data_IF_698818834319
#
_entry.id   IF_698818834319
#
_cell.length_a   1.000
_cell.length_b   1.000
_cell.length_c   1.000
_cell.angle_alpha   90.00
_cell.angle_beta   90.00
_cell.angle_gamma   90.00
#
_symmetry.space_group_name_H-M   'P 1'
#
loop_
_entity.id
_entity.type
_entity.pdbx_description
1 polymer ?
#
# COMPACT_ATOMS: atom_id res chain seq x y z
N UNK A 1 59.62 -37.52 26.59
CA UNK A 1 59.85 -35.98 26.42
C UNK A 1 59.01 -35.19 25.07
N UNK A 2 58.35 -35.57 25.14
CA UNK A 2 56.69 -34.98 25.09
C UNK A 2 57.18 -33.29 24.34
N UNK A 3 56.30 -33.03 23.06
CA UNK A 3 54.84 -33.21 23.01
C UNK A 3 54.15 -32.09 21.95
N UNK A 4 53.90 -32.38 20.93
CA UNK A 4 52.55 -32.28 20.17
C UNK A 4 52.43 -30.64 20.18
N UNK A 5 51.80 -30.35 18.49
CA UNK A 5 51.22 -28.93 18.00
C UNK A 5 51.08 -28.99 16.60
N UNK A 6 50.24 -29.96 16.46
CA UNK A 6 49.88 -29.40 14.88
C UNK A 6 48.71 -28.54 15.96
N UNK A 7 48.40 -27.37 14.81
CA UNK A 7 47.20 -26.65 15.20
C UNK A 7 46.85 -25.64 14.50
N UNK A 8 45.90 -25.74 13.47
CA UNK A 8 44.54 -24.90 13.19
C UNK A 8 44.81 -23.90 11.86
N UNK A 9 45.04 -24.47 11.42
CA UNK A 9 44.11 -24.37 9.94
C UNK A 9 43.11 -24.37 9.58
N UNK A 10 42.11 -23.65 10.68
CA UNK A 10 40.53 -23.98 10.14
C UNK A 10 39.89 -22.62 9.88
N UNK A 11 40.16 -21.77 9.52
CA UNK A 11 39.37 -20.59 8.43
C UNK A 11 38.51 -20.91 7.73
N UNK A 12 37.29 -21.77 8.57
CA UNK A 12 36.00 -22.23 8.35
C UNK A 12 35.02 -20.74 7.51
N UNK A 13 34.56 -20.83 6.30
CA UNK A 13 33.65 -20.23 5.59
C UNK A 13 33.04 -19.84 6.45
N UNK A 14 32.81 -18.91 7.03
CA UNK A 14 31.37 -18.05 7.74
C UNK A 14 30.28 -17.99 6.53
N UNK A 15 29.31 -18.59 5.94
CA UNK A 15 28.36 -18.02 5.07
C UNK A 15 27.50 -16.84 5.85
N UNK A 16 27.97 -15.99 5.21
CA UNK A 16 27.13 -15.03 5.57
C UNK A 16 25.84 -15.35 5.62
N UNK A 17 25.11 -15.08 7.12
CA UNK A 17 23.48 -15.10 7.90
C UNK A 17 23.23 -14.24 7.05
N UNK A 18 22.50 -14.34 6.02
CA UNK A 18 21.10 -13.57 5.31
C UNK A 18 20.10 -13.04 6.51
N UNK A 19 20.56 -12.59 6.70
CA UNK A 19 19.60 -11.08 7.75
C UNK A 19 18.18 -11.64 7.15
N UNK A 20 17.18 -12.48 6.88
CA UNK A 20 16.16 -12.62 7.07
C UNK A 20 15.21 -11.93 8.16
N UNK A 21 15.06 -10.48 7.48
CA UNK A 21 14.48 -9.87 8.53
C UNK A 21 12.84 -10.06 8.85
N UNK A 22 12.69 -10.57 9.83
CA UNK A 22 11.14 -10.89 10.11
C UNK A 22 10.58 -10.22 9.77
N UNK A 23 9.58 -10.35 9.02
CA UNK A 23 8.63 -9.29 8.58
C UNK A 23 7.47 -10.54 9.45
N UNK A 24 7.05 -9.32 10.24
CA UNK A 24 6.47 -9.15 10.86
C UNK A 24 5.27 -9.64 10.81
N UNK A 25 4.40 -11.00 10.93
CA UNK A 25 3.56 -11.28 10.52
C UNK A 25 1.81 -9.87 11.12
N UNK A 26 0.99 -9.34 10.37
CA UNK A 26 0.45 -8.48 10.60
C UNK A 26 -1.01 -9.13 11.65
N UNK A 27 -1.28 -8.25 12.27
CA UNK A 27 -1.84 -8.96 13.61
C UNK A 27 -3.04 -9.77 13.00
N UNK A 28 -3.35 -10.37 13.74
CA UNK A 28 -5.12 -11.48 12.99
C UNK A 28 -6.20 -10.06 13.03
N UNK A 29 -6.26 -9.07 13.86
CA UNK A 29 -6.92 -8.08 13.70
C UNK A 29 -6.88 -6.71 13.13
N UNK A 30 -5.74 -6.99 12.05
CA UNK A 30 -4.89 -5.99 11.17
C UNK A 30 -5.46 -6.68 9.98
N UNK A 31 -5.61 -7.48 10.08
CA UNK A 31 -6.06 -8.48 8.59
C UNK A 31 -8.06 -8.34 8.53
N UNK A 32 -8.75 -8.59 9.35
CA UNK A 32 -9.92 -8.56 9.94
C UNK A 32 -10.62 -7.00 9.48
N UNK A 33 -9.76 -6.34 10.11
CA UNK A 33 -10.04 -4.70 9.37
C UNK A 33 -9.98 -4.06 8.26
N UNK A 34 -8.31 -4.85 7.33
CA UNK A 34 -8.73 -4.45 6.21
C UNK A 34 -9.58 -5.27 5.22
N UNK A 35 -10.30 -6.82 5.13
CA UNK A 35 -11.09 -7.47 4.33
C UNK A 35 -12.25 -6.51 4.66
N UNK A 36 -12.91 -5.77 6.15
CA UNK A 36 -14.13 -4.91 6.03
C UNK A 36 -13.74 -3.88 5.34
N UNK A 37 -13.00 -3.12 5.12
CA UNK A 37 -12.77 -1.93 4.98
C UNK A 37 -12.54 -2.09 3.14
N UNK A 38 -11.74 -2.85 2.65
CA UNK A 38 -12.16 -2.95 1.63
C UNK A 38 -13.33 -3.90 0.83
N UNK A 39 -14.56 -4.37 1.36
CA UNK A 39 -15.88 -4.59 0.90
C UNK A 39 -17.10 -3.53 0.52
N UNK A 40 -16.52 -2.50 2.13
CA UNK A 40 -16.70 -1.46 2.31
C UNK A 40 -16.81 -0.17 0.83
N UNK A 41 -15.50 0.05 0.75
CA UNK A 41 -15.08 0.50 0.14
C UNK A 41 -15.69 0.10 -1.46
N UNK A 42 -15.70 -1.35 -1.86
CA UNK A 42 -16.18 -1.77 -3.38
C UNK A 42 -17.68 -1.49 -3.98
N UNK A 43 -18.42 -1.19 -1.94
CA UNK A 43 -19.78 -1.19 -1.94
C UNK A 43 -20.31 -0.08 -2.25
N UNK A 44 -19.43 1.46 -1.59
CA UNK A 44 -19.54 2.79 -1.71
C UNK A 44 -19.16 3.45 -2.76
N UNK A 45 -18.24 2.94 -3.83
CA UNK A 45 -18.23 2.98 -5.21
C UNK A 45 -19.38 3.37 -5.84
N UNK A 46 -19.99 4.89 -6.41
CA UNK A 46 -20.32 4.98 -7.49
C UNK A 46 -20.43 3.73 -8.74
N UNK A 47 -21.53 4.13 -9.71
CA UNK A 47 -21.14 3.57 -10.95
C UNK A 47 -20.45 4.50 -12.15
N UNK A 48 -20.01 5.55 -12.23
CA UNK A 48 -19.12 6.57 -12.64
C UNK A 48 -17.64 5.87 -12.16
N UNK A 49 -17.40 5.58 -10.80
CA UNK A 49 -16.38 5.04 -10.57
C UNK A 49 -15.97 6.30 -9.42
N UNK A 50 -16.96 7.13 -9.11
CA UNK A 50 -16.57 8.06 -7.61
C UNK A 50 -16.71 7.56 -6.35
N UNK A 51 -16.60 8.10 -5.35
CA UNK A 51 -16.59 8.33 -3.87
C UNK A 51 -17.56 8.90 -3.36
N UNK A 52 -19.37 9.15 -4.15
CA UNK A 52 -19.44 10.07 -3.91
C UNK A 52 -19.99 11.55 -4.73
N UNK A 53 -19.03 11.18 -5.73
CA UNK A 53 -19.16 12.37 -6.86
C UNK A 53 -17.79 13.40 -6.73
N UNK A 54 -17.41 13.11 -5.47
CA UNK A 54 -16.07 13.89 -4.87
C UNK A 54 -14.71 13.67 -5.17
N UNK A 55 -14.10 14.99 -5.46
CA UNK A 55 -12.67 14.50 -6.10
C UNK A 55 -11.52 13.88 -4.88
N UNK A 56 -11.91 14.63 -3.59
CA UNK A 56 -10.99 14.21 -2.37
C UNK A 56 -11.07 12.93 -1.81
N UNK A 57 -12.38 12.53 -1.82
CA UNK A 57 -12.72 11.02 -1.06
C UNK A 57 -12.79 10.06 -2.34
N UNK A 58 -12.53 10.56 -3.79
CA UNK A 58 -12.03 9.51 -4.90
C UNK A 58 -10.54 8.94 -4.80
N UNK A 59 -10.31 10.25 -4.47
CA UNK A 59 -8.28 10.46 -4.29
C UNK A 59 -8.18 9.77 -2.45
N UNK A 60 -8.83 9.87 -2.30
CA UNK A 60 -8.61 8.92 -0.75
C UNK A 60 -8.77 7.50 -0.76
N UNK A 61 -9.79 7.31 -1.40
CA UNK A 61 -10.23 5.53 -1.69
C UNK A 61 -8.98 4.99 -2.55
N UNK A 62 -8.77 5.44 -3.62
CA UNK A 62 -7.66 5.38 -4.43
C UNK A 62 -6.30 5.42 -3.65
N UNK A 63 -5.80 6.19 -3.09
CA UNK A 63 -4.90 5.84 -1.84
C UNK A 63 -4.35 4.91 -1.15
N UNK A 64 -6.11 4.62 -0.35
CA UNK A 64 -5.74 3.53 0.35
C UNK A 64 -6.40 1.72 -0.84
N UNK A 65 -6.44 1.92 -1.11
CA UNK A 65 -6.17 0.75 -2.26
C UNK A 65 -5.07 0.34 -2.90
N UNK A 66 -4.67 1.63 -3.41
CA UNK A 66 -3.16 1.18 -3.56
C UNK A 66 -2.11 1.26 -2.88
N UNK A 67 -2.30 1.27 -1.06
CA UNK A 67 -0.90 1.27 -0.82
C UNK A 67 -1.57 -0.17 0.16
N UNK A 68 -2.74 -0.51 0.38
CA UNK A 68 -3.39 -2.58 0.65
C UNK A 68 -2.55 -3.20 -0.75
N UNK A 69 -1.92 -2.98 -1.55
CA UNK A 69 -0.93 -3.16 -2.87
C UNK A 69 -2.05 -4.05 -3.75
N UNK A 70 -3.73 -3.19 -3.53
CA UNK A 70 -5.25 -3.89 -4.66
C UNK A 70 -4.81 -3.43 -6.01
N UNK A 71 -3.36 -2.91 -6.42
CA UNK A 71 -3.05 -2.39 -7.67
C UNK A 71 -2.64 -4.17 -8.30
N UNK A 72 -2.58 -4.79 -7.48
CA UNK A 72 -1.60 -6.10 -8.14
C UNK A 72 -2.11 -7.41 -7.96
N UNK A 73 -3.73 -7.55 -7.31
CA UNK A 73 -4.72 -8.49 -7.55
C UNK A 73 -5.60 -8.49 -8.38
N UNK A 74 -6.13 -9.78 -8.52
CA UNK A 74 -7.13 -9.66 -9.65
C UNK A 74 -8.24 -9.75 -9.57
N UNK A 75 -9.31 -9.59 -10.24
CA UNK A 75 -10.63 -9.56 -9.35
C UNK A 75 -11.53 -8.06 -9.34
N UNK A 76 -12.59 -8.24 -8.53
CA UNK A 76 -13.14 -7.11 -8.05
C UNK A 76 -12.15 -5.70 -7.24
N UNK A 77 -11.23 -5.70 -6.84
CA UNK A 77 -10.52 -5.14 -6.12
C UNK A 77 -9.37 -3.79 -7.31
N UNK A 78 -9.08 -5.12 -8.66
CA UNK A 78 -8.37 -4.11 -9.29
C UNK A 78 -10.14 -3.51 -10.24
N UNK A 79 -10.66 -3.89 -10.50
CA UNK A 79 -11.71 -2.86 -11.38
C UNK A 79 -11.82 -1.38 -10.44
N UNK A 80 -12.57 -1.72 -9.11
CA UNK A 80 -12.90 -0.74 -8.10
C UNK A 80 -11.17 0.38 -8.57
N UNK A 81 -10.42 0.05 -8.85
CA UNK A 81 -9.08 0.50 -8.58
C UNK A 81 -8.93 1.55 -10.61
N UNK A 82 -9.12 0.88 -11.18
CA UNK A 82 -9.61 1.23 -12.47
C UNK A 82 -10.76 2.43 -12.71
N UNK A 83 -11.68 1.65 -12.10
CA UNK A 83 -12.64 2.85 -12.54
C UNK A 83 -12.63 4.07 -11.81
N UNK A 84 -11.63 4.13 -10.69
CA UNK A 84 -11.41 5.42 -9.67
C UNK A 84 -10.44 6.08 -10.37
N UNK A 85 -9.74 5.44 -10.97
CA UNK A 85 -8.42 6.11 -11.93
C UNK A 85 -8.71 6.42 -13.07
N UNK A 86 -9.75 6.22 -13.62
CA UNK A 86 -10.44 6.68 -14.82
C UNK A 86 -11.43 7.70 -14.46
N UNK A 87 -12.27 7.66 -13.63
CA UNK A 87 -12.82 9.03 -13.15
C UNK A 87 -11.71 10.00 -12.56
N UNK A 88 -10.80 9.85 -12.06
CA UNK A 88 -9.93 10.64 -11.73
C UNK A 88 -8.77 11.60 -12.85
N UNK A 89 -8.65 11.06 -13.73
CA UNK A 89 -8.09 11.28 -14.98
C UNK A 89 -8.56 12.06 -15.43
N UNK A 90 -10.60 12.52 -15.48
CA UNK A 90 -11.15 13.64 -16.33
C UNK A 90 -11.17 14.54 -15.37
N UNK A 91 -11.01 14.66 -13.94
CA UNK A 91 -10.69 15.61 -13.27
C UNK A 91 -9.42 16.48 -13.27
N UNK A 92 -9.52 18.02 -13.64
CA UNK A 92 -8.59 18.52 -13.45
C UNK A 92 -8.51 19.28 -11.83
N UNK A 93 -7.63 18.79 -11.51
CA UNK A 93 -7.62 19.01 -9.79
C UNK A 93 -6.01 18.14 -9.05
N UNK A 94 -5.30 19.22 -8.44
CA UNK A 94 -4.48 18.81 -7.83
C UNK A 94 -4.37 17.51 -6.84
N UNK A 95 -5.08 17.24 -6.56
CA UNK A 95 -5.25 15.40 -5.40
C UNK A 95 -5.71 14.33 -6.71
N UNK A 96 -6.69 14.67 -7.46
CA UNK A 96 -6.30 13.83 -8.64
C UNK A 96 -5.13 13.24 -9.15
N UNK A 97 -4.54 14.04 -9.75
CA UNK A 97 -2.75 13.66 -10.00
C UNK A 97 -2.20 13.39 -8.82
N UNK A 98 -2.27 13.89 -7.59
CA UNK A 98 -1.25 12.99 -6.54
C UNK A 98 -1.88 11.62 -6.26
N UNK A 99 -3.03 11.36 -6.80
CA UNK A 99 -3.60 9.84 -6.26
C UNK A 99 -3.29 9.27 -7.27
N UNK A 100 -3.26 9.93 -8.39
CA UNK A 100 -2.83 9.03 -10.13
C UNK A 100 -1.05 8.68 -9.78
N UNK A 101 -0.19 9.60 -9.50
CA UNK A 101 0.96 9.57 -9.32
C UNK A 101 1.54 8.38 -8.52
N UNK A 102 0.92 8.28 -7.14
CA UNK A 102 1.01 7.75 -6.56
C UNK A 102 0.63 6.15 -7.09
N UNK A 103 -0.58 5.83 -7.78
CA UNK A 103 -0.92 4.44 -8.73
C UNK A 103 0.12 3.68 -9.60
N UNK A 104 0.45 5.13 -10.13
CA UNK A 104 1.91 4.77 -11.46
C UNK A 104 2.97 4.27 -10.54
N UNK A 105 3.24 4.73 -9.17
CA UNK A 105 4.47 4.29 -8.46
C UNK A 105 4.54 3.05 -7.93
N UNK A 106 3.10 2.92 -7.60
CA UNK A 106 2.43 0.93 -7.33
C UNK A 106 2.61 0.05 -8.24
N UNK A 107 2.12 0.76 -9.44
CA UNK A 107 2.16 -0.33 -10.87
C UNK A 107 3.70 -0.72 -11.16
N UNK A 108 4.65 0.72 -11.11
CA UNK A 108 6.41 0.20 -11.09
C UNK A 108 6.61 -1.33 -10.13
N UNK A 109 6.14 -1.12 -8.99
CA UNK A 109 6.81 -2.25 -7.86
C UNK A 109 7.01 -1.41 -6.71
N UNK A 110 6.75 -0.13 -6.57
CA UNK A 110 7.43 1.01 -6.17
C UNK A 110 6.37 0.86 -4.91
N UNK A 111 6.86 1.31 -3.53
CA UNK A 111 5.54 1.91 -2.69
C UNK A 111 5.37 2.84 -2.38
N UNK A 112 4.25 3.77 -2.63
CA UNK A 112 3.97 4.98 -2.67
C UNK A 112 4.31 5.53 -0.71
N UNK A 113 4.86 6.40 -0.87
CA UNK A 113 5.11 7.36 0.62
C UNK A 113 4.25 8.51 0.66
N UNK A 114 3.35 8.23 1.49
CA UNK A 114 2.56 9.49 2.29
C UNK A 114 3.86 10.71 2.35
N UNK A 115 3.02 11.57 1.46
CA UNK A 115 3.68 13.12 1.46
C UNK A 115 3.40 13.88 2.59
N UNK A 116 3.53 15.45 2.45
CA UNK A 116 3.01 16.51 3.28
C UNK A 116 1.81 16.70 2.65
N UNK A 117 1.51 16.54 1.35
CA UNK A 117 0.57 17.10 0.27
C UNK A 117 -0.55 15.83 0.45
N UNK A 118 -0.26 14.48 1.12
CA UNK A 118 -1.92 14.07 1.41
C UNK A 118 -2.51 14.44 2.42
N UNK A 119 -2.07 15.25 3.39
CA UNK A 119 -2.65 15.94 4.50
C UNK A 119 -4.48 16.64 4.08
N UNK A 120 -4.48 16.89 2.99
CA UNK A 120 -5.93 16.98 2.46
C UNK A 120 -6.30 16.31 2.06
N UNK A 121 -5.98 14.76 1.71
CA UNK A 121 -6.78 13.61 1.61
C UNK A 121 -7.49 12.84 2.94
N UNK A 122 -6.66 13.19 3.90
CA UNK A 122 -7.00 12.78 5.32
C UNK A 122 -8.36 13.25 5.55
N UNK A 123 -8.49 14.39 5.65
CA UNK A 123 -9.72 15.51 5.99
C UNK A 123 -10.96 14.74 5.30
N UNK A 124 -11.06 13.99 3.79
CA UNK A 124 -11.77 13.76 2.79
C UNK A 124 -12.69 12.63 3.49
N UNK A 125 -13.77 12.72 4.36
CA UNK A 125 -15.10 11.87 4.49
C UNK A 125 -14.32 10.68 5.49
N UNK A 126 -15.19 9.61 4.65
CA UNK A 126 -14.96 8.61 5.73
C UNK A 126 -13.85 7.39 5.46
N UNK A 127 -13.36 7.91 4.22
CA UNK A 127 -12.26 7.33 3.00
C UNK A 127 -10.52 8.40 3.54
N UNK A 128 -10.91 9.25 3.41
CA UNK A 128 -9.95 9.81 4.13
C UNK A 128 -9.68 9.40 6.06
N UNK A 129 -10.29 8.95 6.36
CA UNK A 129 -10.08 8.69 8.03
C UNK A 129 -9.87 7.43 8.01
N UNK A 130 -10.05 6.64 6.98
CA UNK A 130 -9.63 5.09 6.94
C UNK A 130 -8.08 5.17 6.38
N UNK A 131 -7.54 6.07 5.01
CA UNK A 131 -6.23 6.58 4.93
C UNK A 131 -5.23 6.47 6.20
N UNK A 132 -6.11 7.75 7.38
CA UNK A 132 -5.31 8.31 8.07
C UNK A 132 -5.07 6.86 8.90
N UNK A 133 -6.04 5.25 9.41
CA UNK A 133 -5.74 4.48 9.96
C UNK A 133 -4.44 3.36 9.73
N UNK A 134 -4.49 3.78 8.08
CA UNK A 134 -3.36 2.78 7.43
C UNK A 134 -2.21 3.98 6.74
N UNK A 135 -1.26 4.42 7.89
CA UNK A 135 0.10 4.93 7.11
C UNK A 135 0.78 3.95 6.79
N UNK A 136 1.46 3.85 5.39
CA UNK A 136 2.20 2.62 4.75
C UNK A 136 3.48 2.46 5.37
#
# INVERSE_FOLDING_TARGET
KEEVGISDIDQERSPGRVAITHRELPAKSDVATQVRDDAWLAGSQQADGSFGGDVARTAAALLLLVLRGHTRRTGARRRTVAKAAAWLATQDHPLARLALEALEAAERGEQPVPTPDWAAVYASGPEGRALEQHPA
#
